data_IF_747410664524
#
_entry.id   IF_747410664524
#
_cell.length_a   1.000
_cell.length_b   1.000
_cell.length_c   1.000
_cell.angle_alpha   90.00
_cell.angle_beta   90.00
_cell.angle_gamma   90.00
#
_symmetry.space_group_name_H-M   'P 1'
#
loop_
_entity.id
_entity.type
_entity.pdbx_description
1 polymer ?
#
# COMPACT_ATOMS: atom_id res chain seq x y z
N UNK A 1 -1.35 -16.56 17.60
CA UNK A 1 -1.58 -14.85 18.24
C UNK A 1 -0.39 -14.06 16.75
N UNK A 2 -1.76 -13.64 15.81
CA UNK A 2 -2.04 -13.02 14.77
C UNK A 2 -1.85 -11.64 14.25
N UNK A 3 -1.49 -11.08 13.31
CA UNK A 3 -1.83 -9.83 12.61
C UNK A 3 -3.65 -9.53 12.59
N UNK A 4 -4.15 -8.46 12.61
CA UNK A 4 -5.33 -8.78 12.57
C UNK A 4 -5.70 -7.39 11.44
N UNK A 5 -4.42 -6.47 11.14
CA UNK A 5 -4.53 -5.22 10.33
C UNK A 5 -3.41 -5.15 8.96
N UNK A 6 -3.06 -4.31 8.81
CA UNK A 6 -2.22 -3.64 8.46
C UNK A 6 -1.54 -2.95 8.39
N UNK A 7 -1.64 -2.16 9.66
CA UNK A 7 -0.74 -0.86 9.98
C UNK A 7 0.00 -1.66 11.14
N UNK A 8 0.98 -0.91 11.30
CA UNK A 8 2.74 -1.16 11.87
C UNK A 8 2.50 -1.81 13.14
N UNK A 9 1.29 -1.51 14.07
CA UNK A 9 0.19 -1.75 15.20
C UNK A 9 -0.49 -2.75 15.00
N UNK A 10 -0.87 -3.50 14.02
CA UNK A 10 -1.55 -4.27 13.53
C UNK A 10 -1.80 -5.92 14.29
N UNK A 11 -1.06 -6.20 15.20
CA UNK A 11 -0.61 -7.49 15.57
C UNK A 11 -0.22 -7.55 16.98
N UNK A 12 -0.47 -8.56 17.68
CA UNK A 12 -0.47 -8.84 18.81
C UNK A 12 1.18 -8.66 19.62
N UNK A 13 2.13 -8.75 18.81
CA UNK A 13 3.56 -8.66 18.94
C UNK A 13 3.51 -6.88 19.04
N UNK A 14 3.24 -6.49 17.64
CA UNK A 14 3.29 -4.92 18.03
C UNK A 14 2.94 -4.43 18.89
N UNK A 15 1.55 -4.77 19.47
CA UNK A 15 0.92 -4.41 20.36
C UNK A 15 1.66 -4.10 21.84
N UNK A 16 2.08 -5.11 22.45
CA UNK A 16 2.89 -5.80 23.46
C UNK A 16 3.91 -5.28 23.67
N UNK A 17 4.87 -5.14 22.44
CA UNK A 17 6.10 -3.76 22.36
C UNK A 17 5.54 -2.47 22.53
N UNK A 18 4.64 -2.04 21.98
CA UNK A 18 4.02 -0.77 22.64
C UNK A 18 4.00 -0.74 24.07
N UNK A 19 3.63 -1.39 24.53
CA UNK A 19 3.39 -1.67 25.66
C UNK A 19 4.03 -1.62 26.55
N UNK A 20 5.10 -2.42 26.47
CA UNK A 20 6.67 -2.44 26.87
C UNK A 20 7.86 -0.86 26.61
N UNK A 21 7.39 -0.24 25.10
CA UNK A 21 7.94 1.10 25.60
C UNK A 21 7.48 2.07 26.11
N UNK A 22 5.81 1.88 26.46
CA UNK A 22 4.89 3.06 27.07
C UNK A 22 5.77 2.53 28.99
N UNK A 23 5.48 1.09 29.15
CA UNK A 23 6.26 0.88 30.74
C UNK A 23 7.68 1.12 31.11
N UNK A 24 8.50 1.60 29.87
CA UNK A 24 10.05 2.09 29.29
C UNK A 24 10.21 2.74 30.48
N UNK A 25 11.01 3.86 31.49
CA UNK A 25 11.31 5.22 31.47
C UNK A 25 11.04 6.03 30.20
N UNK A 26 10.51 7.48 30.55
CA UNK A 26 11.02 8.39 29.24
C UNK A 26 12.25 8.45 28.39
N UNK A 27 13.63 8.36 29.47
CA UNK A 27 14.82 8.35 28.80
C UNK A 27 15.23 7.08 28.64
N UNK A 28 14.87 5.89 28.35
CA UNK A 28 15.31 4.75 28.11
C UNK A 28 14.31 4.39 26.97
N UNK A 29 13.17 4.32 26.60
CA UNK A 29 12.64 4.22 25.50
C UNK A 29 13.50 3.79 23.89
N UNK A 30 13.92 5.17 23.64
CA UNK A 30 14.77 4.97 23.03
C UNK A 30 15.53 3.55 22.49
N UNK A 31 16.36 2.72 24.05
CA UNK A 31 16.75 1.33 24.08
C UNK A 31 15.99 0.56 24.01
N UNK A 32 14.80 0.40 24.16
CA UNK A 32 13.59 -0.70 23.38
C UNK A 32 13.49 -0.58 22.29
N UNK A 33 13.45 0.06 21.72
CA UNK A 33 13.27 0.81 20.40
C UNK A 33 14.51 0.10 19.51
N UNK A 34 15.87 0.45 20.47
CA UNK A 34 17.40 -0.04 19.47
C UNK A 34 17.24 -1.53 19.96
N UNK A 35 17.02 -2.15 20.54
CA UNK A 35 16.37 -3.94 21.35
C UNK A 35 16.22 -3.89 20.12
N UNK A 36 14.59 -3.84 20.01
CA UNK A 36 13.97 -4.15 18.94
C UNK A 36 14.60 -4.36 17.44
N UNK A 37 14.80 -3.37 16.59
CA UNK A 37 15.58 -3.40 15.87
C UNK A 37 16.64 -4.33 15.28
N UNK A 38 17.75 -4.02 16.43
CA UNK A 38 18.93 -4.88 16.51
C UNK A 38 18.89 -6.47 16.69
N UNK A 39 17.74 -6.64 17.47
CA UNK A 39 17.34 -8.18 17.54
C UNK A 39 16.69 -8.52 15.88
N UNK A 40 16.24 -8.19 15.40
CA UNK A 40 15.59 -8.90 13.98
C UNK A 40 16.34 -8.93 12.97
N UNK A 41 17.55 -7.61 13.01
CA UNK A 41 18.62 -7.59 12.02
C UNK A 41 20.00 -8.33 12.34
N UNK A 42 19.95 -9.29 14.04
CA UNK A 42 20.95 -10.00 14.49
C UNK A 42 20.34 -11.37 14.13
N UNK A 43 19.44 -11.57 14.18
CA UNK A 43 18.81 -12.99 13.99
C UNK A 43 19.17 -13.79 12.63
N UNK A 44 19.44 -15.09 12.89
CA UNK A 44 20.27 -15.60 11.68
C UNK A 44 18.65 -16.14 10.78
N UNK A 45 17.48 -16.47 11.59
CA UNK A 45 16.30 -16.82 10.94
C UNK A 45 15.17 -16.29 11.83
N UNK A 46 14.78 -14.84 11.68
CA UNK A 46 13.85 -14.23 12.44
C UNK A 46 12.33 -14.62 12.25
N UNK A 47 11.84 -14.80 13.19
CA UNK A 47 9.89 -15.57 13.01
C UNK A 47 9.25 -14.32 12.48
N UNK A 48 8.42 -14.96 12.86
CA UNK A 48 7.46 -13.39 12.06
C UNK A 48 7.02 -12.07 13.52
N UNK A 49 7.16 -12.78 14.96
CA UNK A 49 6.85 -11.83 16.02
C UNK A 49 8.18 -10.66 16.23
N UNK A 50 9.27 -11.58 16.07
CA UNK A 50 10.16 -10.49 15.44
C UNK A 50 10.22 -9.01 14.45
N UNK A 51 9.77 -10.00 13.41
CA UNK A 51 9.48 -8.78 12.13
C UNK A 51 8.32 -8.21 12.70
N UNK A 52 7.16 -8.27 13.20
CA UNK A 52 6.25 -7.52 13.81
C UNK A 52 6.66 -6.38 15.11
N UNK A 53 7.72 -6.75 15.79
CA UNK A 53 8.09 -5.92 16.49
C UNK A 53 8.88 -4.45 15.91
N UNK A 54 9.65 -5.15 14.75
CA UNK A 54 11.02 -4.38 14.41
C UNK A 54 10.35 -3.61 13.40
N UNK A 55 8.63 -3.87 12.86
CA UNK A 55 8.07 -2.95 12.15
C UNK A 55 7.95 -2.05 13.13
N UNK A 56 6.58 -2.17 13.64
CA UNK A 56 6.61 -1.46 15.05
C UNK A 56 7.71 -0.37 14.83
N UNK A 57 8.79 -0.90 15.89
CA UNK A 57 9.75 0.30 15.73
C UNK A 57 10.27 0.51 15.18
N UNK A 58 10.30 0.41 13.55
CA UNK A 58 10.59 1.01 12.49
C UNK A 58 9.97 2.70 12.18
N UNK A 59 8.60 2.21 12.21
CA UNK A 59 7.10 3.06 11.81
C UNK A 59 7.48 4.35 13.44
N UNK A 60 7.88 4.38 14.77
CA UNK A 60 8.20 4.73 15.73
C UNK A 60 9.79 5.89 15.17
N UNK A 61 10.01 5.63 14.55
CA UNK A 61 11.42 6.08 14.36
C UNK A 61 11.19 6.84 12.72
N UNK A 62 10.44 6.49 12.11
CA UNK A 62 9.87 7.22 10.93
C UNK A 62 8.68 8.33 11.17
N UNK A 63 7.76 8.14 11.96
CA UNK A 63 7.26 9.59 12.73
C UNK A 63 8.10 10.75 13.18
N UNK A 64 9.24 10.23 13.61
CA UNK A 64 10.15 11.53 13.96
C UNK A 64 11.08 11.81 13.20
N UNK A 65 10.84 11.46 11.56
CA UNK A 65 11.48 11.69 10.58
C UNK A 65 11.32 12.43 9.75
N UNK A 66 11.60 13.42 8.54
CA UNK A 66 10.92 13.77 7.81
C UNK A 66 9.97 14.02 7.02
N UNK A 67 8.86 14.20 6.80
CA UNK A 67 7.43 13.18 6.06
C UNK A 67 6.88 12.29 6.81
N UNK A 68 7.33 11.87 7.93
CA UNK A 68 7.33 10.53 8.73
C UNK A 68 5.91 11.09 9.09
N UNK A 69 4.49 10.01 8.73
CA UNK A 69 3.24 10.02 9.76
C UNK A 69 3.71 9.77 11.04
N UNK A 70 2.95 10.50 12.19
CA UNK A 70 2.75 10.35 14.09
C UNK A 70 2.10 9.07 13.86
N UNK A 71 1.81 8.33 14.63
CA UNK A 71 1.38 7.21 15.29
C UNK A 71 0.55 7.40 15.60
N UNK A 72 -0.93 7.15 15.38
CA UNK A 72 -2.55 7.47 15.71
C UNK A 72 -3.28 6.53 15.77
N UNK A 73 -2.27 4.65 16.07
CA UNK A 73 -3.31 3.28 16.10
C UNK A 73 -3.43 3.86 17.82
N UNK A 74 -4.51 2.79 18.32
CA UNK A 74 -4.81 2.99 19.33
C UNK A 74 -4.05 1.60 19.95
N UNK A 75 -3.83 0.92 19.04
CA UNK A 75 -2.57 -0.13 19.78
C UNK A 75 -0.93 0.23 19.54
N UNK A 76 -0.45 1.54 19.35
CA UNK A 76 0.49 2.32 19.56
C UNK A 76 1.29 2.96 20.86
N UNK A 77 2.56 2.74 21.21
CA UNK A 77 2.55 3.55 22.55
C UNK A 77 1.61 4.68 22.90
N UNK A 78 1.29 5.06 23.64
CA UNK A 78 -0.01 6.20 24.48
C UNK A 78 0.58 7.34 24.73
N UNK A 79 2.21 7.14 25.23
CA UNK A 79 2.90 7.98 26.07
C UNK A 79 3.88 8.57 24.71
N UNK A 80 4.47 9.66 24.76
CA UNK A 80 5.22 10.59 24.27
C UNK A 80 6.69 9.76 24.02
N UNK A 81 6.98 9.69 23.03
CA UNK A 81 8.40 9.21 22.70
C UNK A 81 9.33 10.19 22.58
N UNK A 82 10.24 10.16 23.29
CA UNK A 82 11.66 11.11 23.51
C UNK A 82 12.46 11.15 21.88
N UNK A 83 12.39 12.35 21.42
CA UNK A 83 13.80 12.39 20.57
C UNK A 83 14.35 11.23 20.35
N UNK A 84 14.38 10.36 19.31
CA UNK A 84 15.39 9.87 18.84
C UNK A 84 16.49 9.70 18.14
N UNK A 85 17.82 8.90 19.06
CA UNK A 85 19.08 9.37 18.23
C UNK A 85 19.29 9.24 16.71
N UNK A 86 19.54 9.77 15.98
CA UNK A 86 19.55 9.97 14.56
C UNK A 86 19.92 8.36 13.57
N UNK A 87 21.19 7.41 14.51
CA UNK A 87 21.83 6.43 14.50
C UNK A 87 20.61 5.08 14.25
N UNK A 88 19.39 5.26 14.70
CA UNK A 88 18.58 4.42 14.40
C UNK A 88 17.73 4.38 13.61
N UNK A 89 17.59 5.65 12.61
CA UNK A 89 17.20 5.42 11.25
C UNK A 89 18.00 4.54 10.25
N UNK A 90 19.16 4.44 10.15
CA UNK A 90 19.88 3.91 9.74
C UNK A 90 19.56 2.02 9.92
N UNK A 91 19.58 1.98 11.35
CA UNK A 91 18.90 0.73 11.88
C UNK A 91 17.79 0.59 11.59
N UNK A 92 16.74 1.12 11.70
CA UNK A 92 15.49 0.66 11.35
C UNK A 92 15.38 0.73 9.52
N UNK A 93 15.83 1.27 8.77
CA UNK A 93 16.28 1.33 7.14
C UNK A 93 16.48 -0.21 6.87
N UNK A 94 17.66 -0.53 8.11
CA UNK A 94 18.19 -1.98 7.76
C UNK A 94 17.41 -3.34 7.87
N UNK A 95 16.43 -2.90 9.06
CA UNK A 95 15.58 -4.00 9.34
C UNK A 95 14.56 -4.02 8.68
N UNK A 96 13.88 -3.02 7.53
CA UNK A 96 12.82 -2.78 6.90
C UNK A 96 13.65 -3.43 5.53
N UNK A 97 14.73 -3.46 5.23
CA UNK A 97 14.78 -3.94 4.14
C UNK A 97 15.42 -5.42 4.44
N UNK A 98 15.07 -6.32 5.75
CA UNK A 98 15.41 -7.37 5.56
C UNK A 98 13.64 -7.61 5.65
N UNK A 99 12.83 -6.96 6.19
CA UNK A 99 11.85 -7.69 6.00
C UNK A 99 10.70 -7.65 4.61
N UNK A 100 11.51 -6.50 3.63
CA UNK A 100 10.78 -6.26 2.77
C UNK A 100 11.76 -7.83 1.77
N UNK A 101 12.91 -8.28 2.33
CA UNK A 101 13.31 -9.44 1.52
C UNK A 101 11.81 -10.86 2.11
N UNK A 102 11.52 -10.86 3.30
CA UNK A 102 10.90 -12.26 3.76
C UNK A 102 9.32 -11.93 3.85
N UNK A 103 8.80 -10.55 2.91
CA UNK A 103 7.54 -10.07 2.79
C UNK A 103 6.81 -11.24 2.62
N UNK A 104 7.20 -11.70 1.32
CA UNK A 104 6.29 -12.67 0.91
C UNK A 104 5.36 -14.11 1.58
N UNK A 105 7.27 -14.12 2.14
CA UNK A 105 6.47 -15.28 3.44
C UNK A 105 5.73 -15.11 4.27
N UNK A 106 5.86 -13.77 4.60
CA UNK A 106 4.24 -13.37 5.56
C UNK A 106 3.41 -13.42 4.74
N UNK A 107 3.19 -12.65 3.93
CA UNK A 107 1.80 -12.21 2.53
C UNK A 107 1.31 -13.67 2.50
N UNK A 108 1.68 -14.65 2.51
CA UNK A 108 1.22 -16.07 2.20
C UNK A 108 1.31 -16.49 2.83
N UNK A 109 1.19 -16.59 4.21
CA UNK A 109 0.61 -17.14 5.46
C UNK A 109 -1.06 -16.48 5.72
N UNK A 110 -1.29 -15.58 5.07
CA UNK A 110 -2.57 -15.18 5.47
C UNK A 110 -3.86 -15.10 4.71
N UNK A 111 -4.68 -15.97 5.63
CA UNK A 111 -5.38 -17.10 5.02
C UNK A 111 -6.84 -16.33 5.10
N UNK A 112 -6.93 -14.87 5.22
CA UNK A 112 -8.55 -14.37 4.93
C UNK A 112 -9.38 -13.53 3.55
N UNK A 113 -10.41 -13.56 3.49
CA UNK A 113 -10.48 -12.78 2.21
C UNK A 113 -10.07 -11.87 2.01
N UNK A 114 -9.22 -11.50 1.01
CA UNK A 114 -8.64 -10.17 0.86
C UNK A 114 -7.53 -10.13 1.37
N UNK A 115 -6.63 -11.83 1.28
CA UNK A 115 -5.34 -11.33 1.83
C UNK A 115 -4.38 -10.74 1.06
N UNK A 116 -4.96 -11.01 -0.53
CA UNK A 116 -3.89 -10.41 -1.30
C UNK A 116 -4.13 -9.07 -1.24
N UNK A 117 -5.38 -8.04 -1.05
CA UNK A 117 -5.26 -6.39 -1.70
C UNK A 117 -4.57 -6.49 -0.14
N UNK A 118 -5.11 -6.82 1.07
CA UNK A 118 -4.17 -6.41 1.94
C UNK A 118 -3.04 -6.92 2.48
N UNK A 119 -1.89 -7.59 1.77
CA UNK A 119 -0.85 -8.31 1.78
C UNK A 119 0.00 -7.37 0.57
N UNK A 120 -0.88 -6.50 -0.43
CA UNK A 120 -0.29 -5.35 -1.11
C UNK A 120 -0.19 -4.55 -0.28
N UNK A 121 -1.18 -4.03 0.64
CA UNK A 121 -1.63 -2.97 1.59
C UNK A 121 -0.76 -2.62 2.13
N UNK A 122 -0.26 -3.85 3.32
CA UNK A 122 0.85 -3.60 3.87
C UNK A 122 2.19 -3.76 3.55
N UNK A 123 2.23 -4.22 2.02
CA UNK A 123 3.36 -4.11 1.76
C UNK A 123 4.23 -2.32 1.11
N UNK A 124 3.23 -1.80 0.77
CA UNK A 124 2.94 -0.54 0.40
C UNK A 124 2.98 0.36 1.94
N UNK A 125 2.69 0.19 2.78
CA UNK A 125 2.84 0.40 4.09
C UNK A 125 4.42 0.64 4.42
N UNK A 126 4.66 -0.57 4.33
CA UNK A 126 6.00 -0.72 4.61
C UNK A 126 7.54 -0.20 3.82
N UNK A 127 7.12 -0.13 2.54
CA UNK A 127 8.00 0.56 1.29
C UNK A 127 7.74 2.46 1.88
N UNK A 128 6.67 2.63 1.66
CA UNK A 128 6.22 3.88 2.50
C UNK A 128 7.13 4.44 3.72
N UNK A 129 7.03 3.84 4.66
CA UNK A 129 8.00 4.01 5.86
C UNK A 129 9.85 3.52 5.52
N UNK A 130 10.13 2.70 4.80
CA UNK A 130 11.78 3.02 4.17
C UNK A 130 11.71 3.82 3.23
N UNK A 131 10.96 4.30 2.53
CA UNK A 131 11.05 5.60 1.67
C UNK A 131 11.13 6.91 2.57
N UNK A 132 10.38 7.44 3.86
CA UNK A 132 10.53 8.14 5.01
C UNK A 132 11.87 8.19 5.66
N UNK A 133 12.21 7.14 5.97
CA UNK A 133 13.58 6.59 6.32
C UNK A 133 14.93 6.85 6.04
N UNK A 134 14.95 6.88 4.33
CA UNK A 134 15.50 7.42 3.44
C UNK A 134 15.74 8.55 2.97
N UNK A 135 14.90 9.26 3.26
CA UNK A 135 14.47 10.76 2.45
C UNK A 135 15.43 12.00 3.34
N UNK A 136 16.84 12.30 3.17
CA UNK A 136 17.89 13.22 3.54
C UNK A 136 17.55 14.95 3.66
N UNK A 137 16.65 14.80 2.76
CA UNK A 137 15.93 16.68 2.32
C UNK A 137 15.04 16.18 2.43
N UNK A 138 13.91 17.58 2.48
CA UNK A 138 12.96 18.29 2.84
C UNK A 138 11.82 17.83 2.22
N UNK A 139 10.77 17.55 2.21
CA UNK A 139 9.21 17.37 1.63
C UNK A 139 9.16 17.97 0.71
N UNK A 140 9.06 17.05 -1.00
CA UNK A 140 8.26 17.57 -2.00
C UNK A 140 7.11 16.19 -2.00
N UNK A 141 5.74 16.13 -1.67
CA UNK A 141 4.96 15.21 -2.01
C UNK A 141 5.30 14.93 -3.60
N UNK A 142 5.65 14.25 -3.68
CA UNK A 142 5.05 13.43 -5.34
C UNK A 142 4.52 12.29 -4.32
N UNK A 143 3.34 12.30 -5.04
CA UNK A 143 2.23 11.02 -5.17
C UNK A 143 3.14 9.99 -6.08
N UNK A 144 3.69 8.82 -5.39
CA UNK A 144 4.09 7.83 -5.67
C UNK A 144 3.14 6.91 -5.90
N UNK A 145 2.68 6.74 -7.33
CA UNK A 145 1.25 5.53 -7.52
C UNK A 145 1.42 4.31 -6.75
N UNK A 146 1.09 3.26 -6.44
CA UNK A 146 1.68 1.91 -6.50
C UNK A 146 2.31 1.07 -7.46
N UNK A 147 3.26 0.48 -7.14
CA UNK A 147 4.02 -0.95 -8.30
C UNK A 147 2.55 -0.99 -8.73
N UNK A 148 2.19 -0.96 -10.64
CA UNK A 148 1.45 -1.33 -11.32
C UNK A 148 1.48 -3.19 -10.72
N UNK A 149 0.60 -3.67 -10.96
CA UNK A 149 0.30 -5.41 -11.06
C UNK A 149 0.23 -5.33 -12.80
N UNK A 150 1.20 -6.05 -13.32
CA UNK A 150 1.41 -5.72 -14.95
C UNK A 150 0.78 -5.31 -15.68
N UNK A 151 -0.78 -6.32 -15.25
CA UNK A 151 -1.88 -6.22 -15.94
C UNK A 151 -3.37 -5.39 -16.02
N UNK A 152 -2.51 -4.08 -15.21
CA UNK A 152 -3.61 -3.08 -14.59
C UNK A 152 -3.90 -1.78 -14.84
N UNK A 153 -2.27 -1.28 -15.65
CA UNK A 153 -2.15 0.10 -16.20
C UNK A 153 -3.13 0.44 -16.80
N UNK A 154 -3.74 -0.02 -18.35
CA UNK A 154 -4.48 0.54 -18.94
C UNK A 154 -6.12 0.38 -18.45
N UNK A 155 -6.44 -0.59 -17.33
CA UNK A 155 -7.71 -0.72 -17.04
C UNK A 155 -7.77 0.35 -15.83
N UNK A 156 -6.99 0.62 -14.99
CA UNK A 156 -6.73 1.60 -14.21
C UNK A 156 -6.74 2.68 -14.70
N UNK A 157 -6.47 3.51 -15.95
CA UNK A 157 -5.95 4.22 -16.35
C UNK A 157 -7.27 4.79 -17.31
N UNK A 158 -8.39 3.94 -17.75
CA UNK A 158 -9.62 4.12 -17.83
C UNK A 158 -10.59 3.97 -16.31
N UNK A 159 -10.47 3.63 -15.36
CA UNK A 159 -11.11 3.69 -14.16
C UNK A 159 -11.26 5.35 -13.64
N UNK A 160 -9.40 5.69 -13.51
CA UNK A 160 -9.26 7.06 -12.96
C UNK A 160 -9.65 7.82 -13.83
N UNK A 161 -9.84 8.22 -14.96
CA UNK A 161 -10.09 8.85 -15.99
C UNK A 161 -12.05 9.01 -16.16
N UNK A 162 -12.47 8.06 -15.88
CA UNK A 162 -13.71 8.04 -16.05
C UNK A 162 -14.73 7.57 -14.73
N UNK A 163 -14.03 7.53 -13.75
CA UNK A 163 -14.67 7.23 -12.60
C UNK A 163 -15.69 5.84 -12.02
N UNK A 164 -15.29 4.82 -13.32
CA UNK A 164 -15.99 3.95 -13.64
C UNK A 164 -15.02 2.47 -13.18
N UNK A 165 -15.72 1.47 -12.08
CA UNK A 165 -15.18 0.38 -11.42
C UNK A 165 -14.51 -0.74 -12.43
N UNK A 166 -15.42 -0.93 -13.59
CA UNK A 166 -15.07 -1.52 -14.76
C UNK A 166 -15.66 -1.12 -16.27
N UNK A 167 -14.47 -1.26 -16.73
CA UNK A 167 -15.04 -0.44 -18.50
C UNK A 167 -16.62 -0.83 -19.18
N UNK A 168 -16.70 -2.49 -18.88
CA UNK A 168 -17.84 -3.10 -18.97
C UNK A 168 -19.27 -2.34 -18.47
N UNK A 169 -19.17 -1.66 -17.80
CA UNK A 169 -19.85 -0.85 -16.66
C UNK A 169 -20.12 0.66 -17.13
N UNK A 170 -19.38 1.23 -18.56
CA UNK A 170 -19.51 1.92 -19.07
C UNK A 170 -21.16 2.30 -20.18
N UNK A 171 -21.91 2.93 -19.76
CA UNK A 171 -22.89 3.16 -20.70
C UNK A 171 -22.93 3.14 -22.23
N UNK A 172 -23.64 2.69 -22.92
CA UNK A 172 -23.56 1.86 -24.18
C UNK A 172 -22.42 0.27 -24.06
N UNK A 173 -21.89 -0.05 -23.10
CA UNK A 173 -21.57 -1.72 -23.02
C UNK A 173 -22.69 -2.40 -23.27
N UNK A 174 -22.31 -3.20 -24.54
CA UNK A 174 -23.15 -4.54 -25.14
C UNK A 174 -24.35 -3.92 -26.03
N UNK A 175 -24.27 -2.24 -26.45
CA UNK A 175 -25.14 -2.00 -27.58
C UNK A 175 -24.26 -1.98 -28.87
N UNK A 176 -25.07 -2.10 -30.10
CA UNK A 176 -24.66 -2.46 -31.32
C UNK A 176 -24.19 -0.86 -32.02
N UNK A 177 -24.78 -0.09 -31.37
CA UNK A 177 -24.54 1.11 -31.73
C UNK A 177 -22.50 1.97 -31.97
N UNK A 178 -22.64 3.38 -32.37
CA UNK A 178 -21.08 3.79 -32.24
C UNK A 178 -20.36 3.85 -30.98
N UNK A 179 -21.74 3.70 -29.46
CA UNK A 179 -20.90 3.89 -28.36
C UNK A 179 -20.94 2.75 -27.81
N UNK A 180 -20.86 1.29 -28.38
CA UNK A 180 -20.81 0.24 -27.91
C UNK A 180 -19.50 -0.17 -28.45
N UNK A 181 -19.12 0.02 -29.99
CA UNK A 181 -18.02 -0.03 -30.68
C UNK A 181 -16.78 0.80 -29.79
N UNK A 182 -17.18 1.85 -29.60
CA UNK A 182 -16.06 2.62 -28.65
C UNK A 182 -15.65 2.57 -27.36
N UNK A 183 -16.56 1.99 -26.32
CA UNK A 183 -16.65 0.77 -24.97
C UNK A 183 -15.47 -0.24 -25.50
N UNK A 184 -15.81 -0.97 -26.61
CA UNK A 184 -15.30 -2.37 -26.93
C UNK A 184 -13.61 -1.68 -27.20
N UNK A 185 -14.01 -0.56 -27.80
CA UNK A 185 -12.62 -0.11 -28.31
C UNK A 185 -11.60 0.24 -27.64
N UNK A 186 -12.26 0.98 -26.35
CA UNK A 186 -11.66 1.38 -25.33
C UNK A 186 -11.30 0.16 -24.32
N UNK A 187 -12.01 -1.07 -24.25
CA UNK A 187 -11.35 -2.07 -23.58
C UNK A 187 -10.27 -2.62 -24.14
N UNK A 188 -10.70 -2.81 -25.38
CA UNK A 188 -9.20 -3.86 -26.24
C UNK A 188 -7.46 -2.98 -26.07
N UNK A 189 -7.83 -1.36 -26.41
CA UNK A 189 -6.81 -0.44 -25.87
C UNK A 189 -6.42 -0.93 -24.47
N UNK A 190 -7.33 -0.66 -23.28
CA UNK A 190 -6.45 -0.87 -21.75
C UNK A 190 -5.67 -2.03 -22.00
N UNK A 191 -6.30 -2.93 -22.83
CA UNK A 191 -5.71 -4.33 -22.41
C UNK A 191 -4.47 -4.51 -23.04
N UNK A 192 -4.39 -3.81 -23.98
CA UNK A 192 -3.54 -3.75 -24.95
C UNK A 192 -1.98 -2.99 -24.36
N UNK A 193 -2.67 -2.12 -23.50
CA UNK A 193 -1.66 -1.37 -22.60
C UNK A 193 -0.60 -2.28 -21.51
N UNK A 194 -1.64 -3.29 -20.91
CA UNK A 194 -1.14 -3.56 -19.74
C UNK A 194 -0.47 -4.77 -20.34
N UNK A 195 -0.68 -5.51 -21.76
CA UNK A 195 0.61 -6.62 -22.29
C UNK A 195 1.78 -5.54 -22.51
N UNK A 196 1.18 -4.44 -22.98
CA UNK A 196 2.67 -3.72 -23.36
C UNK A 196 3.65 -3.53 -22.00
N UNK A 197 2.98 -3.03 -20.88
CA UNK A 197 3.45 -2.87 -19.72
C UNK A 197 4.02 -4.10 -18.63
N UNK A 198 3.72 -5.20 -19.05
CA UNK A 198 3.50 -6.80 -18.62
C UNK A 198 5.48 -6.99 -19.47
N UNK A 199 5.09 -7.12 -20.83
CA UNK A 199 6.57 -7.02 -21.62
C UNK A 199 7.53 -6.36 -21.34
N UNK A 200 7.44 -5.03 -20.70
CA UNK A 200 8.22 -4.39 -20.75
C UNK A 200 8.74 -4.83 -18.88
N UNK A 201 8.07 -4.68 -18.05
CA UNK A 201 8.34 -5.67 -16.93
C UNK A 201 9.05 -6.49 -16.98
N UNK A 202 8.86 -7.49 -17.93
CA UNK A 202 10.12 -8.96 -18.06
C UNK A 202 11.17 -8.48 -18.91
N UNK A 203 11.01 -7.89 -19.83
CA UNK A 203 12.71 -7.36 -20.49
C UNK A 203 13.38 -6.62 -19.38
N UNK A 204 12.87 -5.78 -18.24
CA UNK A 204 13.54 -5.25 -17.18
C UNK A 204 14.29 -6.35 -16.02
N UNK A 205 13.35 -7.16 -15.86
CA UNK A 205 13.32 -8.03 -15.32
C UNK A 205 14.66 -9.25 -15.28
N UNK A 206 14.74 -9.42 -16.77
CA UNK A 206 15.91 -10.38 -17.75
C UNK A 206 16.97 -9.64 -17.68
N UNK A 207 16.99 -8.56 -17.87
CA UNK A 207 18.06 -7.55 -17.79
C UNK A 207 18.82 -7.38 -16.96
N UNK A 208 18.16 -7.30 -15.62
CA UNK A 208 18.37 -7.26 -14.20
C UNK A 208 19.27 -8.45 -13.70
N UNK A 209 18.31 -9.52 -14.15
CA UNK A 209 19.04 -10.72 -13.98
C UNK A 209 20.44 -11.03 -14.59
N UNK A 210 20.35 -10.45 -15.71
CA UNK A 210 22.10 -10.81 -16.12
C UNK A 210 22.89 -9.87 -15.90
N UNK A 211 22.30 -8.80 -15.57
CA UNK A 211 23.44 -7.72 -14.50
C UNK A 211 23.89 -8.46 -13.21
N UNK A 212 23.22 -8.67 -12.69
CA UNK A 212 23.53 -9.71 -11.61
C UNK A 212 24.62 -10.84 -12.01
N UNK A 213 24.32 -11.98 -12.94
CA UNK A 213 25.02 -12.77 -13.14
C UNK A 213 26.55 -12.14 -13.63
N UNK A 214 26.23 -11.10 -14.10
CA UNK A 214 27.94 -10.08 -14.86
C UNK A 214 28.73 -9.54 -13.71
N UNK A 215 27.74 -9.05 -12.18
CA UNK A 215 28.50 -8.79 -11.21
C UNK A 215 28.80 -9.78 -10.31
N UNK A 216 28.38 -11.16 -10.18
CA UNK A 216 29.14 -12.10 -10.09
C UNK A 216 29.77 -12.85 -10.11
N UNK A 217 29.94 -12.63 -11.71
CA UNK A 217 31.25 -12.90 -12.22
C UNK A 217 32.38 -12.35 -11.98
N UNK A 218 32.18 -10.74 -11.93
CA UNK A 218 33.11 -9.82 -12.29
C UNK A 218 33.99 -10.35 -10.23
N UNK A 219 32.52 -10.60 -9.45
CA UNK A 219 33.34 -10.47 -8.34
C UNK A 219 34.10 -12.28 -7.92
N UNK A 220 33.91 -13.36 -8.51
CA UNK A 220 34.44 -14.27 -9.03
C UNK A 220 36.24 -14.64 -9.37
N UNK A 221 36.23 -13.11 -10.21
CA UNK A 221 37.63 -12.93 -10.97
C UNK A 221 38.65 -11.58 -9.68
N UNK A 222 37.34 -11.50 -9.55
CA UNK A 222 38.42 -10.62 -7.81
C UNK A 222 38.64 -11.32 -7.15
N UNK A 223 38.24 -12.23 -6.58
CA UNK A 223 38.71 -13.38 -5.96
C UNK A 223 39.78 -14.46 -6.13
N UNK A 224 39.97 -14.06 -6.87
CA UNK A 224 41.07 -14.49 -7.44
C UNK A 224 40.60 -15.75 -8.38
N UNK A 225 39.69 -16.31 -8.75
CA UNK A 225 39.27 -18.11 -8.64
C UNK A 225 39.40 -18.03 -10.70
N UNK A 226 39.32 -17.45 -11.35
CA UNK A 226 38.80 -17.57 -12.91
C UNK A 226 40.08 -16.57 -13.95
N UNK A 227 40.54 -17.09 -14.74
CA UNK A 227 41.63 -16.85 -15.43
C UNK A 227 41.29 -15.64 -16.91
N UNK A 228 40.25 -16.21 -16.96
CA UNK A 228 39.31 -15.53 -18.35
C UNK A 228 38.39 -14.93 -18.16
N UNK A 229 38.53 -13.99 -18.60
CA UNK A 229 36.63 -13.19 -19.31
C UNK A 229 36.47 -13.65 -20.90
N UNK A 230 35.23 -14.17 -20.99
CA UNK A 230 35.12 -14.32 -22.11
C UNK A 230 34.55 -12.75 -22.81
N UNK A 231 34.97 -12.10 -23.74
CA UNK A 231 34.74 -10.26 -24.63
C UNK A 231 33.39 -10.65 -25.04
N UNK A 232 32.30 -11.49 -24.75
CA UNK A 232 30.90 -11.25 -25.13
C UNK A 232 30.21 -10.49 -24.42
N UNK A 233 30.37 -10.61 -23.17
CA UNK A 233 30.02 -9.87 -21.89
C UNK A 233 29.87 -8.60 -21.53
N UNK A 234 29.81 -7.49 -22.51
CA UNK A 234 29.74 -6.05 -21.87
C UNK A 234 28.35 -5.95 -21.97
N UNK A 235 27.66 -5.47 -21.04
CA UNK A 235 26.23 -5.09 -20.98
C UNK A 235 25.83 -3.98 -21.37
N UNK A 236 26.76 -3.06 -20.70
CA UNK A 236 26.32 -1.39 -20.71
C UNK A 236 25.54 -0.65 -22.09
N UNK A 237 25.89 -0.81 -23.28
CA UNK A 237 25.41 -0.59 -24.04
C UNK A 237 23.94 -1.75 -24.53
N UNK A 238 23.73 -2.44 -24.38
CA UNK A 238 22.39 -3.40 -24.59
C UNK A 238 21.82 -3.07 -23.85
N UNK A 239 21.43 -2.40 -22.47
CA UNK A 239 20.16 -2.15 -22.38
C UNK A 239 19.88 -1.04 -22.81
N UNK A 240 19.84 0.05 -23.39
CA UNK A 240 19.47 0.74 -24.45
C UNK A 240 18.86 0.53 -25.35
N UNK A 241 19.45 -0.42 -25.87
CA UNK A 241 19.41 -1.15 -27.27
C UNK A 241 17.83 -1.88 -27.01
N UNK A 242 17.51 -2.93 -26.12
CA UNK A 242 16.83 -3.57 -25.50
C UNK A 242 15.43 -3.52 -24.93
N UNK A 243 15.59 -2.08 -24.21
CA UNK A 243 14.38 -1.23 -23.37
C UNK A 243 14.16 -0.53 -24.77
N UNK A 244 14.64 0.52 -25.40
CA UNK A 244 13.90 1.04 -26.31
C UNK A 244 12.80 0.65 -26.81
N UNK A 245 12.72 -0.13 -27.67
CA UNK A 245 11.51 -0.77 -28.26
C UNK A 245 10.50 -1.18 -27.31
N UNK A 246 10.39 -1.74 -26.07
CA UNK A 246 9.15 -1.99 -25.36
C UNK A 246 8.64 -0.67 -24.74
N UNK A 247 9.52 0.12 -24.31
CA UNK A 247 9.12 1.52 -23.95
C UNK A 247 8.33 2.13 -25.09
N UNK A 248 9.15 2.49 -26.22
CA UNK A 248 8.23 3.24 -27.40
C UNK A 248 6.77 2.47 -27.53
N UNK A 249 6.97 1.00 -27.40
CA UNK A 249 5.26 0.40 -27.71
C UNK A 249 4.48 0.41 -26.73
N UNK A 250 4.96 0.89 -25.31
CA UNK A 250 4.01 1.62 -24.17
C UNK A 250 3.64 2.61 -24.19
N UNK A 251 4.62 3.81 -24.98
CA UNK A 251 4.09 5.11 -24.68
C UNK A 251 2.92 5.22 -26.27
N UNK A 252 2.99 5.05 -27.57
CA UNK A 252 2.44 4.64 -28.26
C UNK A 252 0.93 4.06 -27.92
N UNK A 253 1.09 3.09 -27.02
CA UNK A 253 -0.13 2.60 -26.72
C UNK A 253 -1.23 3.45 -25.41
N UNK A 254 -0.39 3.70 -24.31
CA UNK A 254 -0.87 4.87 -23.44
C UNK A 254 -1.46 6.00 -24.02
N UNK A 255 -0.76 6.76 -25.52
CA UNK A 255 -1.21 8.05 -26.09
C UNK A 255 -2.82 7.93 -26.90
N UNK A 256 -2.61 6.32 -27.37
CA UNK A 256 -4.05 6.12 -28.41
C UNK A 256 -5.01 5.90 -26.93
N UNK A 257 -5.12 5.26 -25.74
CA UNK A 257 -5.77 5.04 -25.08
C UNK A 257 -6.66 6.45 -24.14
N UNK A 258 -5.37 7.30 -24.43
CA UNK A 258 -5.75 8.18 -24.02
C UNK A 258 -6.98 9.21 -24.86
N UNK A 259 -6.47 9.19 -26.20
CA UNK A 259 -7.25 9.45 -27.20
C UNK A 259 -8.69 8.78 -27.24
N UNK A 260 -9.39 7.63 -26.76
CA UNK A 260 -10.11 7.32 -26.82
C UNK A 260 -11.11 7.46 -25.48
N UNK A 261 -10.24 7.77 -24.57
CA UNK A 261 -10.92 8.23 -23.09
C UNK A 261 -11.40 9.67 -23.75
N UNK A 262 -10.46 10.82 -24.09
CA UNK A 262 -11.53 11.65 -24.55
C UNK A 262 -12.84 11.90 -25.65
N UNK A 263 -11.98 10.90 -26.86
CA UNK A 263 -13.54 10.84 -27.75
C UNK A 263 -14.65 10.07 -27.00
N UNK A 264 -14.72 9.61 -25.75
CA UNK A 264 -16.22 8.79 -25.16
C UNK A 264 -16.24 10.03 -24.13
N UNK A 265 -15.43 11.09 -23.27
CA UNK A 265 -16.19 12.00 -22.58
C UNK A 265 -17.13 13.19 -23.58
N UNK A 266 -16.36 13.11 -25.04
CA UNK A 266 -16.90 14.17 -25.70
C UNK A 266 -18.04 13.74 -26.14
N UNK A 267 -18.45 12.32 -26.36
CA UNK A 267 -19.89 11.48 -26.98
C UNK A 267 -20.31 10.92 -25.50
N UNK A 268 -19.99 11.05 -24.66
CA UNK A 268 -20.90 10.82 -23.22
C UNK A 268 -21.53 12.39 -23.18
N UNK A 269 -22.48 12.70 -22.93
CA UNK A 269 -22.92 13.92 -22.18
C UNK A 269 -23.05 13.48 -20.60
N UNK A 270 -22.66 14.91 -19.68
CA UNK A 270 -22.49 14.50 -18.32
C UNK A 270 -23.48 13.89 -18.07
N UNK A 271 -23.80 12.78 -16.76
CA UNK A 271 -24.98 12.75 -15.91
C UNK A 271 -25.15 13.73 -15.23
N UNK A 272 -27.06 14.09 -15.81
CA UNK A 272 -27.97 14.76 -15.01
C UNK A 272 -27.68 14.86 -13.92
N UNK A 273 -27.63 15.88 -13.10
CA UNK A 273 -27.57 15.53 -11.45
C UNK A 273 -28.89 14.90 -10.85
N UNK A 274 -29.74 14.44 -11.41
CA UNK A 274 -30.80 13.27 -11.54
C UNK A 274 -30.30 11.67 -11.13
N UNK A 275 -29.36 11.31 -11.77
CA UNK A 275 -29.02 10.54 -11.79
C UNK A 275 -27.70 10.07 -10.56
N UNK A 276 -27.44 11.38 -10.32
CA UNK A 276 -26.16 11.12 -9.29
C UNK A 276 -27.23 10.92 -7.70
N UNK A 277 -28.71 11.46 -7.70
CA UNK A 277 -29.05 11.65 -6.67
C UNK A 277 -29.86 9.98 -6.83
N UNK A 278 -29.71 9.49 -7.62
CA UNK A 278 -30.73 8.18 -7.80
C UNK A 278 -29.76 7.10 -7.27
N UNK A 279 -28.27 6.97 -7.62
CA UNK A 279 -27.43 6.25 -7.21
C UNK A 279 -26.96 6.57 -5.95
N UNK A 280 -27.12 7.68 -5.23
CA UNK A 280 -27.37 7.87 -3.64
C UNK A 280 -28.42 7.09 -2.97
N UNK A 281 -29.92 6.75 -3.57
CA UNK A 281 -31.17 6.33 -2.98
C UNK A 281 -31.09 5.09 -2.75
N UNK A 282 -30.34 4.25 -3.69
CA UNK A 282 -30.06 2.80 -3.84
C UNK A 282 -29.66 2.40 -2.98
N UNK A 283 -28.86 2.96 -2.25
CA UNK A 283 -27.69 2.67 -0.89
C UNK A 283 -27.85 2.51 0.52
N UNK A 284 -29.55 2.96 0.38
CA UNK A 284 -30.17 3.05 2.00
C UNK A 284 -31.53 2.00 2.03
N UNK A 285 -31.67 1.39 1.88
CA UNK A 285 -32.49 0.02 2.23
C UNK A 285 -32.45 -0.70 3.18
N UNK A 286 -32.19 -0.47 4.28
CA UNK A 286 -32.18 -0.88 5.71
C UNK A 286 -33.21 -0.61 6.45
N UNK A 287 -33.82 -1.37 6.75
CA UNK A 287 -35.29 -1.18 7.08
C UNK A 287 -35.54 -0.79 8.27
N UNK A 288 -36.45 -0.30 8.89
CA UNK A 288 -36.24 0.89 10.26
C UNK A 288 -36.59 -0.32 11.69
N UNK A 289 -36.25 -0.54 12.44
CA UNK A 289 -36.32 -1.94 13.32
C UNK A 289 -37.50 -0.47 14.27
N UNK A 290 -39.10 -1.40 15.14
CA UNK A 290 -39.62 -1.01 15.62
C UNK A 290 -39.13 -0.31 16.82
N UNK A 291 -39.44 0.41 17.26
CA UNK A 291 -39.23 1.21 18.88
C UNK A 291 -40.57 0.64 19.94
N UNK A 292 -40.25 0.10 21.15
CA UNK A 292 -41.43 -0.71 21.90
C UNK A 292 -41.61 0.76 22.42
N UNK A 293 -43.03 0.66 22.59
CA UNK A 293 -44.48 1.73 23.31
C UNK A 293 -44.01 1.00 25.12
N UNK A 294 -43.56 2.33 25.61
CA UNK A 294 -44.08 2.09 27.03
C UNK A 294 -44.33 3.67 27.48
N UNK A 295 -45.25 3.67 27.79
CA UNK A 295 -45.89 5.04 28.57
C UNK A 295 -47.01 4.65 29.64
N UNK A 296 -46.34 4.65 30.75
CA UNK A 296 -48.17 4.37 31.84
C UNK A 296 -48.87 5.58 32.01
N UNK A 297 -50.04 5.73 32.38
CA UNK A 297 -51.05 6.94 32.82
C UNK A 297 -50.90 7.43 34.42
N UNK A 298 -50.37 8.96 33.97
CA UNK A 298 -50.98 9.70 34.85
C UNK A 298 -51.87 9.75 36.11
N UNK A 299 -51.20 9.86 37.53
CA UNK A 299 -52.22 9.80 38.51
C UNK A 299 -52.33 11.40 39.06
N UNK A 300 -53.22 11.79 39.42
CA UNK A 300 -53.07 12.95 39.62
C UNK A 300 -53.07 13.46 41.20
N UNK A 301 -51.91 14.20 41.41
CA UNK A 301 -51.69 14.74 42.93
C UNK A 301 -52.46 15.09 43.68
N UNK A 302 -52.90 14.66 44.93
CA UNK A 302 -53.22 15.43 45.93
C UNK A 302 -52.25 15.46 47.28
N UNK A 303 -52.76 17.21 47.92
CA UNK A 303 -51.46 17.70 48.25
C UNK A 303 -51.81 17.34 49.89
N UNK A 304 -50.45 17.98 50.55
CA UNK A 304 -50.55 17.05 51.99
C UNK A 304 -50.72 18.23 53.07
N UNK A 305 -51.04 17.59 53.82
CA UNK A 305 -50.32 18.19 55.28
C UNK A 305 -49.52 17.64 56.36
N UNK A 306 -48.55 18.25 56.83
CA UNK A 306 -47.87 18.60 57.95
C UNK A 306 -47.95 17.99 59.15
N UNK A 307 -46.37 17.39 59.09
CA UNK A 307 -45.81 17.51 60.78
C UNK A 307 -46.25 16.19 61.77
N UNK A 308 -44.96 15.73 61.88
CA UNK A 308 -44.35 16.77 63.34
C UNK A 308 -43.32 15.85 63.50
N UNK A 309 -42.26 16.21 64.32
CA UNK A 309 -40.83 15.30 65.23
C UNK A 309 -40.38 14.02 65.87
N UNK A 310 -39.96 13.26 65.49
CA UNK A 310 -38.70 13.51 66.26
C UNK A 310 -37.55 12.23 65.63
#
# INVERSE_FOLDING_TARGET
>A
MGSWGIGPFDSDHASEFASEVDLARAGERHIVIEHRLTRYTGASDPDDYLMDEAIAAAALVAAQCPGGLPVTSGYGPQDLIPELPARLRRVASAALDLVLLDAQRHVDGWTCAGARDRGEQWLEGIEGLRTVLDSTTPYTVAYVPKPLLAHELGTRTVHEALGVNRIRTLPGAGESGPRGLLVRQLNQAALRLDDAHKELLQTVDTALTRLDAVRRQLQTLADGEIRELHSGDVPAFMLHTVLSRPLAARAERHQHLTGLIDLYRELSPAPTVSERVASARGRTTAAPAALPTTAPPLQPTTTPPAARNR
#
